data_IF_999554623587
#
_entry.id   IF_999554623587
#
_cell.length_a   1.000
_cell.length_b   1.000
_cell.length_c   1.000
_cell.angle_alpha   90.00
_cell.angle_beta   90.00
_cell.angle_gamma   90.00
#
_symmetry.space_group_name_H-M   'P 1'
#
loop_
_entity.id
_entity.type
_entity.pdbx_description
1 polymer ?
#
# COMPACT_ATOMS: atom_id res chain seq x y z
N UNK A 1 -7.70 25.28 4.52
CA UNK A 1 -6.19 24.76 4.86
C UNK A 1 -5.43 24.13 3.69
N UNK A 2 -4.26 25.07 3.46
CA UNK A 2 -3.47 24.69 2.34
C UNK A 2 -2.31 23.16 2.69
N UNK A 3 -3.15 21.79 2.94
CA UNK A 3 -2.25 21.05 3.19
C UNK A 3 -1.73 20.35 2.20
N UNK A 4 -0.55 20.37 2.21
CA UNK A 4 0.29 20.11 1.44
C UNK A 4 1.04 18.57 1.45
N UNK A 5 -0.16 17.90 0.58
CA UNK A 5 0.41 16.31 0.80
C UNK A 5 1.87 16.02 0.59
N UNK A 6 2.62 15.22 1.42
CA UNK A 6 3.78 14.37 0.73
C UNK A 6 3.16 13.20 0.14
N UNK A 7 3.84 12.64 -0.78
CA UNK A 7 3.55 11.73 -1.88
C UNK A 7 4.67 10.39 -1.74
N UNK A 8 4.74 9.26 -1.87
CA UNK A 8 5.23 7.98 -2.21
C UNK A 8 4.74 7.18 -3.23
N UNK A 9 6.02 6.76 -3.60
CA UNK A 9 5.75 5.27 -4.89
C UNK A 9 6.61 3.98 -4.13
N UNK A 10 6.26 2.75 -4.47
CA UNK A 10 7.02 1.56 -5.00
C UNK A 10 8.25 1.66 -5.90
N UNK A 11 8.93 1.58 -6.04
CA UNK A 11 10.07 1.21 -6.93
C UNK A 11 9.53 0.18 -8.22
N UNK A 12 8.88 -0.66 -7.82
CA UNK A 12 7.75 -1.84 -8.44
C UNK A 12 7.25 -0.97 -9.96
N UNK A 13 6.49 0.14 -9.12
CA UNK A 13 5.46 0.64 -10.05
C UNK A 13 6.22 1.61 -11.45
N UNK A 14 7.33 1.37 -11.31
CA UNK A 14 8.37 1.76 -12.77
C UNK A 14 9.18 0.07 -13.55
N UNK A 15 7.79 -0.68 -13.63
CA UNK A 15 8.12 -2.23 -14.07
C UNK A 15 8.33 -2.49 -15.09
N UNK A 16 8.93 -3.49 -15.55
CA UNK A 16 9.42 -4.19 -16.95
C UNK A 16 7.70 -4.49 -18.03
N UNK A 17 6.61 -4.33 -17.42
CA UNK A 17 5.74 -4.81 -18.22
C UNK A 17 5.05 -6.40 -18.51
N UNK A 18 6.43 -6.95 -17.53
CA UNK A 18 6.00 -8.94 -17.16
C UNK A 18 4.61 -9.11 -16.82
N UNK A 19 4.14 -9.91 -16.90
CA UNK A 19 2.31 -10.26 -16.08
C UNK A 19 2.72 -11.58 -16.17
N UNK A 20 1.51 -12.31 -15.20
CA UNK A 20 1.38 -13.83 -15.65
C UNK A 20 1.19 -14.62 -17.16
N UNK A 21 1.10 -13.82 -17.80
CA UNK A 21 0.90 -14.26 -18.99
C UNK A 21 2.05 -13.95 -19.95
N UNK A 22 2.76 -13.56 -20.03
CA UNK A 22 4.17 -12.75 -20.77
C UNK A 22 5.25 -12.15 -20.03
N UNK A 23 6.37 -12.28 -20.97
CA UNK A 23 7.67 -12.12 -20.16
C UNK A 23 7.50 -10.33 -20.06
N UNK A 24 8.36 -9.61 -20.03
CA UNK A 24 9.12 -8.29 -19.92
C UNK A 24 8.86 -7.60 -21.43
N UNK A 25 8.31 -6.51 -21.44
CA UNK A 25 8.23 -5.85 -23.09
C UNK A 25 8.74 -4.45 -22.64
N UNK A 26 9.54 -4.24 -21.62
CA UNK A 26 10.17 -2.82 -21.16
C UNK A 26 11.72 -3.08 -20.55
N UNK A 27 12.78 -2.94 -20.70
CA UNK A 27 14.59 -3.19 -20.25
C UNK A 27 14.04 -2.30 -18.43
N UNK A 28 14.61 -3.24 -17.94
CA UNK A 28 14.50 -3.02 -15.99
C UNK A 28 15.38 -1.39 -15.97
N UNK A 29 14.87 -0.70 -14.86
CA UNK A 29 15.73 0.43 -14.95
C UNK A 29 16.70 0.09 -13.35
N UNK A 30 17.99 0.09 -13.14
CA UNK A 30 18.43 0.32 -12.23
C UNK A 30 17.58 1.14 -10.60
N UNK A 31 18.33 0.69 -9.82
CA UNK A 31 17.47 0.86 -8.68
C UNK A 31 17.58 2.96 -8.57
N UNK A 32 19.24 3.23 -9.27
CA UNK A 32 19.43 4.79 -9.45
C UNK A 32 18.63 5.34 -10.19
N UNK A 33 18.21 4.99 -11.10
CA UNK A 33 17.37 5.91 -12.44
C UNK A 33 16.04 5.86 -12.12
N UNK A 34 15.69 4.55 -10.87
CA UNK A 34 14.10 4.68 -10.24
C UNK A 34 14.11 5.34 -9.41
N UNK A 35 15.01 5.80 -8.39
CA UNK A 35 15.22 6.90 -7.39
C UNK A 35 14.63 8.33 -8.33
N UNK A 36 16.17 8.58 -9.21
CA UNK A 36 16.04 10.10 -9.80
C UNK A 36 15.13 10.20 -10.19
N UNK A 37 14.08 9.41 -10.98
CA UNK A 37 12.40 9.57 -11.76
C UNK A 37 11.47 9.57 -10.46
N UNK A 38 11.68 8.77 -9.53
CA UNK A 38 10.62 9.76 -8.68
C UNK A 38 10.36 10.56 -8.28
N UNK A 39 12.08 11.17 -8.26
CA UNK A 39 12.84 12.31 -7.59
C UNK A 39 11.73 13.55 -8.21
N UNK A 40 12.05 14.00 -9.62
CA UNK A 40 11.92 14.28 -10.73
C UNK A 40 10.11 14.59 -11.15
N UNK A 41 9.44 13.42 -11.07
CA UNK A 41 7.51 13.43 -10.68
C UNK A 41 7.71 13.97 -9.16
N UNK A 42 8.50 14.47 -8.66
CA UNK A 42 7.67 15.41 -7.04
C UNK A 42 7.62 14.06 -6.36
N UNK A 43 8.09 13.33 -5.96
CA UNK A 43 7.14 12.02 -4.92
C UNK A 43 8.46 13.02 -3.74
N UNK A 44 8.28 12.57 -2.39
CA UNK A 44 9.35 13.18 -1.22
C UNK A 44 9.69 11.66 -0.98
N UNK A 45 9.00 10.19 -1.03
CA UNK A 45 9.56 9.11 -0.32
C UNK A 45 9.45 8.09 -1.58
N UNK A 46 10.24 6.98 -0.71
CA UNK A 46 9.98 5.82 -1.76
C UNK A 46 9.87 4.65 -1.02
N UNK A 47 9.28 3.68 -1.67
CA UNK A 47 8.75 2.36 -0.84
C UNK A 47 9.44 1.36 -1.29
N UNK A 48 10.16 0.07 -0.46
CA UNK A 48 10.91 -0.72 -1.13
C UNK A 48 10.61 -1.93 -0.86
N UNK A 49 10.67 -3.05 -1.23
CA UNK A 49 10.74 -4.24 -0.41
C UNK A 49 12.20 -4.45 -0.24
N UNK A 50 12.34 -5.79 0.65
CA UNK A 50 13.82 -5.83 1.29
C UNK A 50 14.41 -6.27 0.63
N UNK A 51 14.33 -6.96 -0.71
CA UNK A 51 14.98 -7.41 -1.58
C UNK A 51 15.31 -6.37 -2.73
N UNK A 52 14.61 -5.33 -2.86
CA UNK A 52 14.91 -3.86 -3.52
C UNK A 52 15.90 -3.28 -3.22
N UNK A 53 15.57 -3.39 -1.89
CA UNK A 53 16.76 -2.97 -1.03
C UNK A 53 18.23 -3.24 -1.10
N UNK A 54 18.11 -4.52 -0.70
CA UNK A 54 18.85 -5.44 -0.29
C UNK A 54 18.89 -7.34 -0.42
N UNK A 55 19.55 -7.33 -2.05
CA UNK A 55 19.45 -8.28 -2.57
C UNK A 55 19.55 -10.05 -1.77
N UNK A 56 18.56 -11.00 -2.14
CA UNK A 56 18.73 -12.19 -0.68
C UNK A 56 20.55 -13.15 -1.24
N UNK A 57 20.91 -12.77 -2.05
CA UNK A 57 21.61 -13.62 -2.03
C UNK A 57 23.33 -12.59 -1.47
N UNK A 58 22.86 -11.29 -0.99
CA UNK A 58 24.12 -10.37 -0.17
C UNK A 58 24.50 -11.48 0.99
N UNK A 59 25.42 -11.99 1.12
CA UNK A 59 25.80 -12.45 3.20
C UNK A 59 25.15 -11.95 3.80
N UNK A 60 24.93 -12.16 4.85
CA UNK A 60 24.35 -11.56 6.20
C UNK A 60 25.26 -10.50 6.93
N UNK A 61 27.06 -11.09 6.70
CA UNK A 61 27.57 -9.74 7.51
C UNK A 61 28.14 -8.72 6.29
N UNK A 62 27.27 -8.62 5.35
CA UNK A 62 27.49 -7.54 4.12
C UNK A 62 26.14 -7.19 4.13
N UNK A 63 25.13 -7.24 4.73
CA UNK A 63 23.42 -6.54 4.47
C UNK A 63 23.80 -4.93 4.98
N UNK A 64 23.76 -5.01 5.98
CA UNK A 64 23.92 -3.10 6.77
C UNK A 64 24.82 -2.32 6.02
N UNK A 65 26.73 -3.48 5.66
CA UNK A 65 26.97 -2.38 4.57
C UNK A 65 25.94 -2.35 2.72
N UNK A 66 25.35 -3.63 2.56
CA UNK A 66 24.54 -3.06 1.57
C UNK A 66 23.52 -1.89 1.30
N UNK A 67 22.57 -2.20 3.03
CA UNK A 67 21.69 -1.27 2.92
C UNK A 67 22.44 0.18 3.44
N UNK A 68 23.59 0.96 3.89
CA UNK A 68 24.32 2.03 3.68
C UNK A 68 24.08 2.45 2.40
N UNK A 69 24.88 1.53 1.40
CA UNK A 69 24.96 2.20 0.19
C UNK A 69 23.41 2.52 -0.47
N UNK A 70 22.46 1.76 -0.70
CA UNK A 70 21.00 1.80 -1.39
C UNK A 70 20.98 3.06 -0.21
N UNK A 71 20.67 3.14 1.24
CA UNK A 71 20.03 4.57 1.90
C UNK A 71 20.89 6.14 1.43
N UNK A 72 22.75 5.79 0.99
CA UNK A 72 23.12 6.97 0.02
C UNK A 72 22.60 7.14 -1.16
N UNK A 73 21.79 6.47 -2.19
CA UNK A 73 21.31 6.72 -3.15
C UNK A 73 20.30 7.17 -3.10
N UNK A 74 19.15 6.84 -2.08
CA UNK A 74 18.10 7.15 -1.52
C UNK A 74 18.34 9.02 -0.91
N UNK A 75 19.13 8.81 -0.57
CA UNK A 75 19.65 10.63 0.45
C UNK A 75 19.93 11.70 -1.03
N UNK A 76 21.28 11.00 -1.79
CA UNK A 76 21.72 11.25 -3.15
C UNK A 76 20.42 12.30 -3.81
N UNK A 77 19.50 10.90 -4.05
CA UNK A 77 18.00 11.52 -4.86
C UNK A 77 17.58 12.36 -3.95
N UNK A 78 17.34 12.59 -2.86
CA UNK A 78 16.80 13.31 -2.11
C UNK A 78 15.16 12.89 -2.04
N UNK A 79 15.20 11.42 -1.52
CA UNK A 79 14.39 10.93 -0.91
C UNK A 79 14.15 10.55 0.69
N UNK A 80 13.13 10.00 0.91
CA UNK A 80 13.24 9.26 1.85
C UNK A 80 12.38 8.02 2.16
N UNK A 81 13.11 6.96 2.60
CA UNK A 81 12.54 5.91 2.54
C UNK A 81 10.47 5.72 3.68
N UNK A 82 9.85 5.34 3.13
CA UNK A 82 8.60 5.68 3.63
C UNK A 82 8.81 3.85 4.30
N UNK A 83 8.77 2.94 3.82
CA UNK A 83 8.35 1.64 4.95
C UNK A 83 9.52 0.76 3.64
N UNK A 84 9.49 -0.37 4.62
CA UNK A 84 10.02 -1.53 3.64
C UNK A 84 9.15 -2.62 3.78
N UNK A 85 8.97 -3.29 2.65
CA UNK A 85 8.08 -4.71 3.00
C UNK A 85 8.83 -6.10 3.02
N UNK A 86 8.81 -7.02 4.38
CA UNK A 86 9.17 -8.23 3.23
C UNK A 86 8.48 -9.13 2.30
N UNK A 87 9.27 -9.28 1.03
CA UNK A 87 8.35 -9.99 -0.18
C UNK A 87 8.36 -11.55 0.46
N UNK A 88 7.31 -11.60 0.73
CA UNK A 88 6.74 -13.39 1.45
C UNK A 88 5.95 -13.63 0.67
N UNK A 89 5.78 -14.10 -0.50
CA UNK A 89 5.32 -14.23 -2.06
C UNK A 89 5.88 -14.89 -3.24
N UNK A 90 7.14 -14.56 -3.18
CA UNK A 90 7.94 -15.10 -4.63
C UNK A 90 8.83 -15.91 -4.50
N UNK A 91 9.66 -16.31 -3.46
CA UNK A 91 9.88 -17.28 -2.79
C UNK A 91 9.41 -18.37 -3.02
N UNK A 92 10.01 -19.51 -3.88
CA UNK A 92 9.19 -21.04 -3.79
C UNK A 92 9.04 -21.72 -2.44
N UNK A 93 10.07 -21.52 -1.21
CA UNK A 93 9.34 -21.76 0.02
C UNK A 93 8.53 -21.56 0.33
N UNK A 94 7.55 -20.61 0.01
CA UNK A 94 6.40 -19.91 0.64
C UNK A 94 4.85 -20.09 -0.21
N UNK A 95 5.40 -21.01 -1.61
CA UNK A 95 4.24 -21.24 -2.08
C UNK A 95 2.44 -21.69 -1.65
N UNK A 96 3.40 -22.39 -0.73
CA UNK A 96 1.48 -22.72 0.24
C UNK A 96 1.68 -21.83 1.44
N UNK A 97 2.22 -20.23 1.66
CA UNK A 97 1.94 -19.20 2.54
C UNK A 97 2.93 -19.13 2.97
N UNK A 98 3.57 -18.33 3.56
CA UNK A 98 5.05 -17.82 4.48
C UNK A 98 4.23 -18.13 5.50
N UNK A 99 3.88 -17.10 6.28
CA UNK A 99 3.16 -17.34 7.79
C UNK A 99 2.56 -18.23 8.21
N UNK A 100 1.60 -18.57 7.27
CA UNK A 100 -0.15 -19.58 7.51
C UNK A 100 0.62 -20.70 6.62
N UNK A 101 2.09 -21.14 6.70
CA UNK A 101 2.38 -22.45 6.00
C UNK A 101 1.68 -23.32 6.52
N UNK A 102 1.71 -24.66 5.73
CA UNK A 102 1.72 -25.76 6.78
C UNK A 102 2.73 -26.25 7.40
N UNK A 103 4.20 -26.08 6.79
CA UNK A 103 5.72 -26.19 7.11
C UNK A 103 5.87 -25.69 8.41
N UNK A 104 6.42 -25.90 9.05
CA UNK A 104 6.73 -25.20 10.20
C UNK A 104 8.61 -24.57 9.72
N UNK A 105 8.72 -25.31 8.70
CA UNK A 105 10.39 -24.37 8.16
C UNK A 105 9.96 -23.10 7.64
N UNK A 106 8.70 -23.34 6.45
CA UNK A 106 8.65 -22.55 5.40
C UNK A 106 8.23 -20.61 6.62
N UNK A 107 7.51 -21.02 7.48
CA UNK A 107 6.98 -20.03 8.92
C UNK A 107 8.50 -19.64 9.46
N UNK A 108 9.33 -20.33 9.95
CA UNK A 108 10.65 -19.75 10.28
C UNK A 108 11.11 -18.72 9.63
N UNK A 109 11.56 -19.66 8.41
CA UNK A 109 11.85 -18.51 7.42
C UNK A 109 11.24 -16.84 6.66
N UNK A 110 10.21 -17.28 6.77
CA UNK A 110 9.06 -16.26 7.03
C UNK A 110 9.53 -15.10 8.73
N UNK A 111 9.76 -15.59 9.25
CA UNK A 111 10.09 -14.91 10.42
C UNK A 111 11.72 -14.19 10.43
N UNK A 112 12.75 -14.93 9.98
CA UNK A 112 13.83 -14.51 9.70
C UNK A 112 14.01 -13.01 8.78
N UNK A 113 12.92 -13.85 7.63
CA UNK A 113 12.88 -12.87 6.40
C UNK A 113 12.59 -11.02 7.11
N UNK A 114 11.49 -11.33 8.09
CA UNK A 114 10.95 -9.86 8.58
C UNK A 114 12.00 -9.59 9.42
N UNK A 115 12.67 -10.24 10.16
CA UNK A 115 13.91 -9.55 11.14
C UNK A 115 14.94 -9.28 10.62
N UNK A 116 15.14 -9.71 9.08
CA UNK A 116 16.19 -9.12 8.04
C UNK A 116 15.85 -7.91 7.50
N UNK A 117 14.23 -7.72 6.96
CA UNK A 117 13.92 -6.71 6.79
C UNK A 117 13.81 -5.66 7.81
N UNK A 118 13.64 -5.70 8.68
CA UNK A 118 13.77 -4.69 10.36
C UNK A 118 15.44 -4.40 10.36
N UNK A 119 16.15 -4.90 10.26
CA UNK A 119 17.39 -4.72 10.32
C UNK A 119 17.98 -3.51 8.90
N UNK A 120 17.34 -4.14 8.00
CA UNK A 120 17.36 -2.95 6.40
C UNK A 120 16.61 -2.01 7.04
N UNK A 121 15.61 -1.69 7.03
CA UNK A 121 14.92 -0.75 7.14
C UNK A 121 15.30 0.10 8.46
N UNK A 122 15.99 -0.21 9.40
CA UNK A 122 16.66 0.31 10.67
C UNK A 122 17.87 1.27 9.96
N UNK A 123 18.58 0.82 9.06
CA UNK A 123 19.38 1.30 8.40
C UNK A 123 19.48 2.50 7.45
N UNK A 124 18.24 2.13 6.63
CA UNK A 124 17.61 3.03 5.84
C UNK A 124 16.86 4.25 6.34
N UNK A 125 16.17 3.93 7.67
CA UNK A 125 15.78 5.29 8.28
C UNK A 125 14.33 4.89 8.47
N UNK A 126 13.91 4.14 8.39
CA UNK A 126 12.52 3.82 8.76
C UNK A 126 12.13 3.06 9.49
N UNK A 127 10.82 3.26 10.51
CA UNK A 127 10.33 2.05 11.33
C UNK A 127 8.92 1.21 10.82
N UNK A 128 8.41 1.92 9.68
CA UNK A 128 7.24 1.36 8.86
C UNK A 128 7.94 0.33 8.18
N UNK A 129 7.23 -1.04 8.84
CA UNK A 129 7.30 -2.15 7.79
C UNK A 129 5.82 -2.42 7.40
N UNK A 130 5.15 -2.18 6.30
CA UNK A 130 4.52 -3.07 5.29
C UNK A 130 4.24 -4.59 5.34
N UNK A 131 2.87 -5.23 5.86
CA UNK A 131 2.84 -6.65 5.62
C UNK A 131 1.60 -6.66 4.85
N UNK A 132 2.22 -6.97 3.42
CA UNK A 132 1.32 -7.88 2.70
C UNK A 132 0.93 -9.30 2.42
N UNK A 133 -0.03 -9.85 2.99
CA UNK A 133 0.06 -11.28 3.45
C UNK A 133 -0.34 -12.06 2.41
N UNK A 134 0.22 -11.99 1.17
CA UNK A 134 -0.11 -12.07 -0.10
C UNK A 134 -0.84 -13.57 -0.66
N UNK A 135 0.02 -14.71 0.14
CA UNK A 135 -0.35 -16.01 0.00
C UNK A 135 -0.76 -16.27 1.51
N UNK A 136 -1.25 -15.92 2.79
CA UNK A 136 -1.86 -16.16 3.67
C UNK A 136 -3.54 -16.56 3.17
N UNK A 137 -3.54 -17.34 2.79
CA UNK A 137 -4.93 -18.32 2.16
C UNK A 137 -4.33 -19.91 1.72
N UNK A 138 -5.80 -19.68 0.96
CA UNK A 138 -6.01 -21.10 0.55
C UNK A 138 -6.97 -21.16 -0.86
N UNK A 139 -6.17 -21.87 -1.74
CA UNK A 139 -7.31 -22.50 -3.10
C UNK A 139 -8.39 -23.67 -2.42
N UNK A 140 -7.67 -24.48 -1.56
CA UNK A 140 -8.78 -25.51 -1.22
C UNK A 140 -8.83 -25.32 0.42
N UNK A 141 -9.86 -25.03 0.79
CA UNK A 141 -10.30 -24.34 1.70
C UNK A 141 -9.91 -25.70 2.83
N UNK A 142 -9.73 -26.92 2.92
CA UNK A 142 -9.69 -27.91 3.87
C UNK A 142 -8.30 -28.40 4.03
N UNK A 143 -7.23 -27.46 2.91
CA UNK A 143 -5.44 -27.60 3.00
C UNK A 143 -5.04 -27.25 4.03
N UNK A 144 -5.88 -26.45 5.06
CA UNK A 144 -5.27 -25.42 6.08
C UNK A 144 -6.08 -25.50 7.51
N UNK A 145 -5.75 -25.46 8.22
CA UNK A 145 -6.83 -25.07 9.66
C UNK A 145 -6.87 -23.78 9.50
N UNK A 146 -7.92 -23.32 9.44
CA UNK A 146 -7.90 -21.66 9.50
C UNK A 146 -7.57 -21.16 11.12
N UNK A 147 -8.28 -22.02 12.47
CA UNK A 147 -8.25 -21.29 13.56
C UNK A 147 -6.54 -21.23 14.21
N UNK A 148 -5.61 -22.85 13.56
CA UNK A 148 -4.31 -22.22 13.87
C UNK A 148 -3.48 -21.67 12.93
N UNK A 149 -4.29 -21.19 11.51
CA UNK A 149 -3.37 -20.10 10.71
C UNK A 149 -3.49 -18.61 11.22
N UNK A 150 -4.69 -18.16 11.80
CA UNK A 150 -4.69 -17.27 12.60
C UNK A 150 -3.88 -17.12 13.61
N UNK A 151 -3.63 -17.81 14.67
CA UNK A 151 -2.56 -18.35 15.91
C UNK A 151 -1.53 -17.99 15.33
N UNK A 152 -0.95 -18.53 13.96
CA UNK A 152 0.17 -18.18 13.85
C UNK A 152 0.74 -16.66 13.06
N UNK A 153 -0.17 -16.40 12.64
CA UNK A 153 -0.52 -14.74 12.29
C UNK A 153 -0.25 -14.21 13.31
N UNK A 154 -0.76 -14.33 14.61
CA UNK A 154 -0.63 -13.52 15.63
C UNK A 154 0.37 -13.83 16.44
N UNK A 155 1.04 -14.97 16.26
CA UNK A 155 2.45 -15.30 16.99
C UNK A 155 3.48 -14.78 16.31
N UNK A 156 3.29 -14.54 14.68
CA UNK A 156 4.48 -13.31 13.91
C UNK A 156 4.36 -12.54 14.08
N UNK A 157 2.97 -11.86 14.15
CA UNK A 157 3.09 -10.08 14.59
C UNK A 157 3.56 -10.17 15.68
N UNK A 158 3.63 -11.15 16.78
CA UNK A 158 4.06 -10.72 18.26
C UNK A 158 5.44 -10.53 18.27
N UNK A 159 6.57 -11.85 17.15
CA UNK A 159 7.38 -12.15 17.34
C UNK A 159 8.52 -11.08 16.50
N UNK A 160 7.71 -10.03 15.82
CA UNK A 160 8.08 -8.58 14.88
C UNK A 160 8.14 -7.72 16.24
N UNK A 161 7.03 -7.36 16.71
CA UNK A 161 7.00 -6.81 17.77
C UNK A 161 7.83 -6.69 18.79
N UNK A 162 8.55 -8.02 19.15
CA UNK A 162 9.44 -8.62 20.07
C UNK A 162 10.61 -8.04 19.47
N UNK A 163 10.44 -8.42 18.48
CA UNK A 163 12.44 -8.14 17.91
C UNK A 163 12.57 -6.53 18.05
N UNK A 164 12.07 -5.68 17.71
CA UNK A 164 12.61 -3.94 17.42
C UNK A 164 11.31 -3.41 18.39
N UNK A 165 11.75 -2.46 19.26
CA UNK A 165 10.74 -1.97 20.10
C UNK A 165 10.26 -0.63 19.06
N UNK A 166 10.76 -0.38 18.30
CA UNK A 166 10.50 0.96 17.27
C UNK A 166 10.25 0.18 16.04
N UNK A 167 9.48 -1.18 15.22
CA UNK A 167 8.96 -1.01 14.36
C UNK A 167 6.92 -0.67 14.19
N UNK A 168 6.80 -0.08 14.12
CA UNK A 168 5.51 0.30 13.33
C UNK A 168 4.99 -0.95 12.17
N UNK A 169 3.83 -1.65 12.35
CA UNK A 169 3.55 -2.63 11.46
C UNK A 169 2.13 -1.78 10.79
N UNK A 170 2.20 -1.91 9.06
CA UNK A 170 1.13 -1.74 8.56
C UNK A 170 0.99 -2.78 7.64
N UNK A 171 -0.54 -3.20 7.75
CA UNK A 171 -1.17 -4.30 7.13
C UNK A 171 -1.79 -3.72 6.12
N UNK A 172 -1.14 -4.76 5.06
CA UNK A 172 -2.13 -4.28 3.92
C UNK A 172 -3.17 -5.20 3.28
N UNK A 173 -4.36 -4.91 3.25
CA UNK A 173 -4.93 -5.91 3.45
C UNK A 173 -5.53 -6.01 1.68
N UNK A 174 -5.64 -7.78 1.30
CA UNK A 174 -6.26 -7.79 0.09
C UNK A 174 -7.29 -9.41 0.42
N UNK A 175 -8.19 -9.34 -0.79
CA UNK A 175 -9.60 -10.64 -0.95
C UNK A 175 -8.26 -11.65 -1.32
N UNK A 176 -8.12 -11.45 -2.64
CA UNK A 176 -7.90 -12.54 -3.02
C UNK A 176 -6.37 -12.42 -3.99
N UNK A 177 -6.58 -13.32 -4.57
CA UNK A 177 -4.94 -13.15 -5.98
C UNK A 177 -3.47 -12.80 -4.67
N UNK A 178 -2.33 -13.82 -5.07
CA UNK A 178 -2.23 -15.11 -5.60
C UNK A 178 -3.55 -16.04 -4.79
N UNK A 179 -3.91 -15.75 -3.58
CA UNK A 179 -4.68 -17.10 -3.37
C UNK A 179 -6.07 -16.77 -3.62
N UNK A 180 -7.04 -17.75 -3.78
CA UNK A 180 -8.55 -18.01 -4.06
C UNK A 180 -8.95 -17.05 -2.70
N UNK A 181 -8.52 -17.25 -1.38
CA UNK A 181 -9.49 -17.14 -0.03
C UNK A 181 -8.06 -16.38 0.58
N UNK A 182 -7.67 -15.35 0.75
CA UNK A 182 -7.07 -14.71 2.04
C UNK A 182 -7.62 -14.68 3.53
N UNK A 183 -7.02 -14.86 4.34
CA UNK A 183 -7.15 -14.91 5.59
C UNK A 183 -8.00 -13.24 6.08
N UNK A 184 -6.53 -12.52 5.42
CA UNK A 184 -6.98 -11.20 6.19
C UNK A 184 -7.57 -10.13 5.32
N UNK A 185 -8.64 -10.52 4.88
CA UNK A 185 -9.57 -9.72 2.99
C UNK A 185 -9.69 -8.49 3.46
N UNK A 186 -10.14 -7.55 4.72
CA UNK A 186 -10.50 -6.29 4.78
C UNK A 186 -9.94 -5.87 6.04
N UNK A 187 -9.95 -4.26 6.18
CA UNK A 187 -9.75 -3.76 7.38
C UNK A 187 -10.06 -3.96 8.22
N UNK A 188 -11.30 -4.71 8.55
CA UNK A 188 -11.61 -4.50 9.81
C UNK A 188 -11.39 -6.03 10.55
N UNK A 189 -10.99 -6.83 9.77
CA UNK A 189 -10.37 -8.40 9.87
C UNK A 189 -8.69 -8.29 10.19
N UNK A 190 -8.21 -7.43 9.48
CA UNK A 190 -6.75 -6.96 9.73
C UNK A 190 -6.92 -5.71 11.78
N UNK A 191 -7.43 -4.98 11.40
CA UNK A 191 -7.94 -3.89 12.81
C UNK A 191 -8.01 -4.87 14.36
N UNK A 192 -9.02 -5.96 13.91
CA UNK A 192 -9.31 -7.15 14.99
C UNK A 192 -8.38 -8.18 14.99
N UNK A 193 -7.22 -7.96 14.40
CA UNK A 193 -5.81 -8.88 14.67
C UNK A 193 -4.97 -7.74 14.85
N UNK A 194 -5.16 -6.74 14.86
CA UNK A 194 -3.97 -5.66 15.28
C UNK A 194 -4.51 -5.64 16.55
N UNK A 195 -5.72 -5.54 17.29
CA UNK A 195 -6.15 -5.60 18.69
C UNK A 195 -5.72 -6.71 19.57
N UNK A 196 -5.81 -7.62 18.94
CA UNK A 196 -5.16 -9.14 19.98
C UNK A 196 -3.31 -9.02 20.18
N UNK A 197 -2.60 -8.02 19.17
CA UNK A 197 -1.40 -8.05 19.30
C UNK A 197 -0.56 -7.84 20.72
N UNK A 198 0.37 -7.83 20.66
CA UNK A 198 1.20 -7.54 22.39
C UNK A 198 0.86 -5.95 22.26
N UNK A 199 1.13 -5.42 21.12
CA UNK A 199 0.93 -3.63 21.57
C UNK A 199 0.93 -2.94 20.65
N UNK A 200 -1.03 -3.34 20.68
CA UNK A 200 -1.74 -2.72 19.62
C UNK A 200 -1.47 -1.30 19.30
N UNK A 201 -0.61 -0.21 19.93
CA UNK A 201 -0.53 0.71 19.30
C UNK A 201 0.79 0.74 18.21
N UNK A 202 1.15 -0.22 18.16
CA UNK A 202 1.98 -0.26 17.20
C UNK A 202 1.47 -1.25 15.93
N UNK A 203 0.74 -1.45 15.87
CA UNK A 203 -0.03 -1.96 14.23
C UNK A 203 -1.40 -1.34 13.90
N UNK A 204 -0.97 -0.62 12.93
CA UNK A 204 -2.14 -0.35 11.91
C UNK A 204 -2.22 -0.70 11.01
N UNK A 205 -2.78 0.45 9.68
CA UNK A 205 -3.11 -0.28 8.53
C UNK A 205 -2.73 0.47 7.21
N UNK A 206 -2.46 0.26 6.05
CA UNK A 206 -1.95 0.86 4.85
C UNK A 206 -3.26 0.17 3.97
N UNK A 207 -4.36 1.44 3.83
CA UNK A 207 -5.21 0.93 2.99
C UNK A 207 -5.15 0.97 1.21
N UNK A 208 -5.22 -0.12 0.32
CA UNK A 208 -5.21 0.22 -0.81
C UNK A 208 -6.90 0.05 -1.71
N UNK A 209 -6.46 1.28 -2.44
CA UNK A 209 -7.77 1.32 -2.76
C UNK A 209 -8.27 0.30 -3.88
N UNK A 210 -7.33 -0.08 -4.93
CA UNK A 210 -7.69 -1.17 -5.60
C UNK A 210 -8.16 -3.06 -4.81
N UNK A 211 -7.65 -3.17 -3.52
CA UNK A 211 -8.18 -3.83 -2.83
C UNK A 211 -9.57 -4.19 -2.18
N UNK A 212 -10.09 -2.75 -1.55
CA UNK A 212 -11.21 -2.38 -1.22
C UNK A 212 -12.37 -2.88 -2.29
N UNK A 213 -11.80 -2.82 -3.53
CA UNK A 213 -13.06 -3.05 -4.81
C UNK A 213 -12.50 -4.04 -5.17
N UNK A 214 -12.20 -4.71 -4.64
CA UNK A 214 -12.03 -6.10 -5.16
C UNK A 214 -12.78 -7.05 -4.08
N UNK A 215 -13.42 -6.70 -3.14
CA UNK A 215 -13.52 -7.31 -1.92
C UNK A 215 -14.93 -6.14 -2.34
N UNK A 216 -15.41 -5.82 -2.80
CA UNK A 216 -16.68 -5.17 -3.17
C UNK A 216 -16.85 -4.10 -2.24
N UNK A 217 -16.03 -3.38 -1.81
CA UNK A 217 -16.24 -2.18 -0.60
C UNK A 217 -15.66 -1.05 -0.89
N UNK A 218 -16.21 0.14 -0.60
CA UNK A 218 -15.93 1.58 -0.68
C UNK A 218 -14.37 1.72 -0.48
N UNK A 219 -13.52 2.53 -0.83
CA UNK A 219 -12.11 2.74 0.03
C UNK A 219 -12.33 3.76 0.76
N UNK A 220 -13.28 4.80 0.17
CA UNK A 220 -13.63 5.76 1.55
C UNK A 220 -13.87 5.36 2.54
N UNK A 221 -14.73 4.31 2.54
CA UNK A 221 -15.40 3.77 3.84
C UNK A 221 -15.00 3.39 4.86
N UNK A 222 -13.58 2.56 4.24
CA UNK A 222 -12.89 1.45 4.33
C UNK A 222 -11.34 2.54 5.12
N UNK A 223 -10.95 3.55 4.01
CA UNK A 223 -10.23 4.74 4.49
C UNK A 223 -10.76 5.49 6.29
N UNK A 224 -12.37 5.59 5.92
CA UNK A 224 -12.98 6.53 7.49
C UNK A 224 -12.80 5.82 8.86
N UNK A 225 -13.25 4.22 7.99
CA UNK A 225 -13.52 2.87 9.22
C UNK A 225 -12.10 3.52 10.55
N UNK A 226 -10.44 3.12 9.07
CA UNK A 226 -9.67 3.12 9.89
C UNK A 226 -8.84 4.20 9.98
N UNK A 227 -9.40 5.48 10.04
CA UNK A 227 -9.20 7.06 10.37
C UNK A 227 -10.08 6.94 12.38
N UNK A 228 -11.30 6.30 12.19
CA UNK A 228 -12.12 6.56 13.00
C UNK A 228 -11.22 5.43 14.16
N UNK A 229 -10.99 4.66 13.84
CA UNK A 229 -9.80 3.61 15.17
C UNK A 229 -8.44 4.14 15.29
N UNK A 230 -7.71 5.54 14.62
CA UNK A 230 -7.01 5.99 14.44
C UNK A 230 -5.88 5.45 14.36
N UNK A 231 -6.28 4.61 12.82
CA UNK A 231 -4.93 3.12 12.58
C UNK A 231 -5.15 3.37 11.18
N UNK A 232 -4.92 4.35 10.15
CA UNK A 232 -4.97 4.92 8.49
C UNK A 232 -3.51 5.39 8.79
N UNK A 233 -2.44 4.54 8.99
CA UNK A 233 -1.16 4.89 8.64
C UNK A 233 -0.67 5.35 7.33
N UNK A 234 -1.49 4.67 6.21
CA UNK A 234 -0.66 4.40 4.82
C UNK A 234 -1.64 4.86 3.98
N UNK A 235 -1.83 5.15 2.73
CA UNK A 235 -2.52 4.23 1.47
C UNK A 235 -1.90 4.13 0.71
N UNK A 236 -2.61 3.50 -0.17
CA UNK A 236 -2.33 3.16 -1.88
C UNK A 236 -3.31 3.06 -2.68
N UNK A 237 -3.19 4.61 -3.73
CA UNK A 237 -4.31 4.57 -4.26
C UNK A 237 -4.07 4.22 -5.59
N UNK A 238 -4.93 3.99 -6.11
CA UNK A 238 -4.82 3.55 -7.62
C UNK A 238 -6.40 2.85 -8.00
N UNK A 239 -6.66 2.33 -8.88
CA UNK A 239 -8.45 2.62 -9.07
C UNK A 239 -8.20 1.02 -10.04
N UNK A 240 -9.23 0.34 -9.93
CA UNK A 240 -9.86 -0.98 -9.93
C UNK A 240 -10.98 -0.80 -11.15
N UNK A 241 -11.06 -1.51 -12.19
CA UNK A 241 -12.34 -2.05 -13.27
C UNK A 241 -12.67 -3.18 -12.70
N UNK A 242 -13.75 -2.97 -11.73
CA UNK A 242 -14.24 -4.19 -11.18
C UNK A 242 -13.53 -5.43 -10.37
N UNK A 243 -14.57 -6.47 -10.36
CA UNK A 243 -13.98 -7.77 -9.45
C UNK A 243 -13.64 -8.67 -10.62
N UNK A 244 -12.08 -8.43 -10.76
CA UNK A 244 -11.11 -9.16 -11.49
C UNK A 244 -10.00 -9.33 -10.80
N UNK A 245 -8.66 -9.43 -11.71
CA UNK A 245 -7.84 -9.52 -10.83
C UNK A 245 -6.66 -7.95 -10.56
N UNK A 246 -6.08 -7.78 -9.86
CA UNK A 246 -5.67 -6.54 -9.75
C UNK A 246 -4.90 -5.68 -10.61
N UNK A 247 -5.68 -4.78 -11.03
CA UNK A 247 -5.15 -3.87 -12.13
C UNK A 247 -4.27 -2.45 -12.13
N UNK A 248 -4.13 -2.58 -10.59
CA UNK A 248 -3.39 -0.45 -10.20
C UNK A 248 -3.68 -0.02 -11.28
N UNK A 249 -4.65 0.28 -11.71
CA UNK A 249 -4.71 1.17 -12.91
C UNK A 249 -4.28 2.96 -12.00
N UNK A 250 -4.00 3.84 -13.02
CA UNK A 250 -3.90 5.17 -12.37
C UNK A 250 -5.07 5.69 -12.09
N UNK A 251 -4.97 6.21 -10.61
CA UNK A 251 -5.91 6.85 -9.54
C UNK A 251 -6.83 7.85 -10.04
N UNK A 252 -8.04 7.23 -10.11
CA UNK A 252 -9.49 8.07 -10.60
C UNK A 252 -9.29 8.07 -12.51
N UNK A 253 -9.11 7.61 -12.56
CA UNK A 253 -9.59 6.57 -14.26
C UNK A 253 -10.41 6.01 -14.53
N UNK A 254 -10.99 5.23 -13.51
CA UNK A 254 -11.95 4.39 -13.64
C UNK A 254 -13.11 4.83 -13.01
N UNK A 255 -12.92 5.29 -11.79
CA UNK A 255 -14.18 6.16 -11.18
C UNK A 255 -14.07 7.35 -10.37
N UNK A 256 -14.05 8.51 -11.43
CA UNK A 256 -13.14 9.54 -10.91
C UNK A 256 -14.34 10.16 -9.31
N UNK A 257 -15.88 9.34 -8.81
CA UNK A 257 -16.66 9.97 -8.41
C UNK A 257 -15.93 9.02 -6.75
N UNK A 258 -15.46 8.33 -6.98
CA UNK A 258 -14.87 6.93 -6.24
C UNK A 258 -13.71 7.90 -5.52
N UNK A 259 -13.15 7.73 -6.36
CA UNK A 259 -11.49 8.65 -6.36
C UNK A 259 -11.82 10.10 -5.49
N UNK A 260 -13.00 10.66 -5.63
CA UNK A 260 -13.36 11.82 -5.29
C UNK A 260 -13.54 11.88 -3.37
N UNK A 261 -14.47 10.91 -3.57
CA UNK A 261 -14.79 10.17 -1.75
C UNK A 261 -13.90 9.83 -1.07
N UNK A 262 -12.94 8.98 -1.62
CA UNK A 262 -11.41 8.95 -0.63
C UNK A 262 -10.80 9.99 -0.46
N UNK A 263 -10.52 10.68 -1.59
CA UNK A 263 -10.07 12.07 -1.50
C UNK A 263 -10.60 12.81 -0.46
N UNK A 264 -11.74 13.36 -0.31
CA UNK A 264 -12.17 13.91 0.95
C UNK A 264 -12.60 13.35 2.22
N UNK A 265 -12.59 12.55 1.77
CA UNK A 265 -12.24 11.63 3.28
C UNK A 265 -10.84 11.88 4.31
N UNK A 266 -9.83 11.78 2.88
CA UNK A 266 -8.29 12.48 3.67
C UNK A 266 -8.34 13.23 3.75
N UNK A 267 -8.92 14.97 3.16
CA UNK A 267 -8.70 15.85 3.96
C UNK A 267 -9.87 16.89 4.71
N UNK A 268 -10.84 16.05 4.99
CA UNK A 268 -11.78 16.16 5.79
C UNK A 268 -11.06 15.46 7.76
N UNK A 269 -10.73 14.82 7.41
CA UNK A 269 -10.09 14.06 8.81
C UNK A 269 -8.10 14.43 8.55
N UNK A 270 -8.18 15.19 8.45
CA UNK A 270 -6.44 15.79 8.13
C UNK A 270 -5.42 14.82 8.26
N UNK A 271 -5.67 14.02 7.61
CA UNK A 271 -4.77 13.01 6.76
C UNK A 271 -2.98 13.49 6.07
N UNK A 272 -2.24 13.35 6.78
CA UNK A 272 -1.02 13.61 6.19
C UNK A 272 -0.44 14.51 7.70
N UNK A 273 -1.30 15.19 8.38
CA UNK A 273 -1.43 15.80 10.09
C UNK A 273 -0.01 15.39 10.69
N UNK A 274 0.34 13.90 10.75
CA UNK A 274 1.01 13.28 11.47
C UNK A 274 2.31 12.70 10.96
N UNK A 275 2.58 13.12 9.66
CA UNK A 275 3.08 12.72 8.72
C UNK A 275 2.93 11.25 8.21
N UNK A 276 1.67 10.74 7.85
CA UNK A 276 1.42 10.17 6.60
C UNK A 276 1.49 10.52 5.67
N UNK A 277 1.52 9.46 4.94
CA UNK A 277 2.05 10.03 3.26
C UNK A 277 1.07 9.42 2.51
N UNK A 278 1.15 10.18 1.15
CA UNK A 278 0.02 9.25 0.05
C UNK A 278 0.96 8.49 -0.60
N UNK A 279 0.51 7.46 -0.63
CA UNK A 279 1.51 6.46 -1.53
C UNK A 279 0.44 5.95 -2.67
N UNK A 280 0.84 5.97 -4.10
CA UNK A 280 0.76 5.45 -5.37
C UNK A 280 1.25 3.87 -5.24
N UNK A 281 0.57 2.44 -5.33
CA UNK A 281 0.68 1.61 -6.62
C UNK A 281 -0.10 1.37 -7.29
N UNK A 282 0.33 1.79 -8.57
CA UNK A 282 -0.19 1.92 -9.98
C UNK A 282 1.03 0.98 -11.09
N UNK A 283 0.54 0.49 -12.22
CA UNK A 283 1.35 -0.07 -12.68
C UNK A 283 1.13 0.32 -14.01
N UNK A 284 2.15 0.15 -14.74
CA UNK A 284 1.95 0.81 -16.46
C UNK A 284 1.72 -0.42 -17.14
N UNK A 285 0.47 0.11 -17.62
CA UNK A 285 0.02 -1.65 -18.66
C UNK A 285 1.20 -2.21 -19.72
N UNK A 286 1.09 -2.71 -19.74
CA UNK A 286 2.06 -3.97 -20.86
C UNK A 286 2.28 -3.27 -21.82
N UNK A 287 0.85 -2.61 -22.52
CA UNK A 287 1.08 -2.32 -23.72
C UNK A 287 1.90 -0.19 -23.85
N UNK A 288 2.10 0.14 -22.81
CA UNK A 288 2.65 0.85 -22.80
C UNK A 288 4.19 1.15 -23.51
N UNK A 289 4.67 1.51 -24.30
CA UNK A 289 6.21 2.08 -24.47
C UNK A 289 7.14 2.63 -23.58
N UNK A 290 8.32 2.16 -23.26
CA UNK A 290 9.36 2.73 -21.90
C UNK A 290 9.17 3.80 -21.52
N UNK A 291 9.25 4.85 -22.77
CA UNK A 291 9.15 6.52 -22.37
C UNK A 291 7.81 6.86 -21.73
N UNK A 292 6.87 6.05 -22.02
CA UNK A 292 5.29 6.36 -21.29
C UNK A 292 5.32 5.44 -20.07
N UNK A 293 5.74 5.05 -20.16
CA UNK A 293 5.70 3.64 -18.45
C UNK A 293 6.38 4.78 -17.18
N UNK A 294 5.95 5.97 -17.30
CA UNK A 294 6.16 6.46 -16.33
C UNK A 294 4.78 7.98 -15.76
N UNK A 295 4.14 7.70 -16.69
CA UNK A 295 2.73 8.90 -16.60
C UNK A 295 1.56 8.79 -15.66
N UNK A 296 1.51 6.93 -15.66
CA UNK A 296 0.71 6.22 -14.67
C UNK A 296 0.75 7.30 -13.11
N UNK A 297 1.65 7.43 -12.66
CA UNK A 297 2.71 8.00 -11.28
C UNK A 297 2.00 9.30 -11.46
N UNK A 298 2.78 10.29 -12.62
CA UNK A 298 2.58 11.49 -12.45
C UNK A 298 0.94 11.86 -12.62
N UNK A 299 0.05 11.17 -13.48
CA UNK A 299 -1.49 11.07 -13.74
C UNK A 299 -2.04 10.63 -12.09
N UNK A 300 -1.68 9.97 -11.67
CA UNK A 300 -2.54 9.52 -10.40
C UNK A 300 -2.07 10.80 -9.22
N UNK A 301 -0.81 11.30 -9.23
CA UNK A 301 -0.48 12.40 -8.41
C UNK A 301 -1.44 13.54 -8.95
N UNK A 302 -1.58 14.24 -9.99
CA UNK A 302 -2.06 15.48 -10.46
C UNK A 302 -3.73 14.82 -10.42
N UNK A 303 -4.37 13.83 -10.59
CA UNK A 303 -5.86 13.95 -9.99
C UNK A 303 -5.68 13.62 -8.70
N UNK A 304 -5.04 13.12 -7.87
CA UNK A 304 -5.04 13.17 -6.13
C UNK A 304 -5.26 14.92 -5.83
N UNK A 305 -4.15 15.50 -6.72
CA UNK A 305 -3.88 16.73 -6.40
C UNK A 305 -5.16 18.19 -6.79
N UNK A 306 -5.75 17.48 -7.69
CA UNK A 306 -7.40 18.45 -8.34
C UNK A 306 -8.12 18.00 -7.52
N UNK A 307 -8.76 16.69 -6.92
CA UNK A 307 -9.67 16.34 -6.69
C UNK A 307 -9.41 16.82 -4.59
N UNK A 308 -8.49 17.21 -4.53
CA UNK A 308 -7.84 17.86 -3.04
C UNK A 308 -8.47 19.53 -3.60
N UNK A 309 -8.23 20.31 -4.52
CA UNK A 309 -8.50 21.61 -4.47
C UNK A 309 -10.13 21.22 -4.71
N UNK A 310 -10.68 20.45 -5.52
CA UNK A 310 -12.45 20.25 -5.41
C UNK A 310 -13.23 20.28 -4.36
N UNK A 311 -12.30 19.16 -3.15
CA UNK A 311 -12.95 19.25 -2.00
C UNK A 311 -12.66 20.47 -1.05
N UNK A 312 -11.66 20.98 -1.33
CA UNK A 312 -11.78 22.36 -0.50
C UNK A 312 -12.52 23.19 -1.13
N UNK A 313 -12.86 23.40 -2.47
CA UNK A 313 -13.71 24.62 -3.08
C UNK A 313 -15.40 24.31 -2.95
N UNK A 314 -15.60 23.41 -2.86
CA UNK A 314 -16.77 22.55 -2.17
C UNK A 314 -17.66 23.86 -1.09
N UNK A 315 -18.39 24.54 -1.23
CA UNK A 315 -19.42 24.66 0.13
C UNK A 315 -20.04 24.22 0.63
N UNK A 316 -19.40 23.95 1.93
CA UNK A 316 -19.57 22.88 3.18
C UNK A 316 -20.87 23.07 3.63
N UNK A 317 -21.67 24.33 3.68
CA UNK A 317 -22.81 25.12 4.46
C UNK A 317 -24.03 24.40 3.30
N UNK A 318 -23.90 24.81 1.99
CA UNK A 318 -24.57 24.63 0.77
C UNK A 318 -24.68 22.75 0.75
N UNK A 319 -23.41 22.27 1.26
CA UNK A 319 -23.15 20.68 1.43
C UNK A 319 -24.57 20.40 2.60
N UNK A 320 -24.15 20.87 4.20
CA UNK A 320 -24.60 20.64 4.65
C UNK A 320 -26.36 20.74 4.88
N UNK A 321 -26.96 22.10 4.12
CA UNK A 321 -28.24 22.08 3.66
C UNK A 321 -28.75 20.98 3.23
N UNK A 322 -28.19 20.65 2.39
CA UNK A 322 -28.62 19.26 1.56
C UNK A 322 -29.16 17.95 2.23
N UNK A 323 -28.26 17.34 3.00
CA UNK A 323 -27.96 16.61 4.03
C UNK A 323 -29.42 16.75 5.16
N UNK A 324 -29.21 18.36 5.30
CA UNK A 324 -30.84 18.37 6.50
C UNK A 324 -31.59 18.09 5.98
N UNK A 325 -32.02 18.51 4.59
CA UNK A 325 -33.37 18.46 4.06
C UNK A 325 -33.72 17.62 3.65
N UNK A 326 -32.51 16.32 3.33
CA UNK A 326 -32.47 14.92 2.59
C UNK A 326 -32.85 15.42 0.99
N UNK A 327 -32.52 16.62 0.44
CA UNK A 327 -32.22 16.70 -0.79
C UNK A 327 -30.84 16.10 -1.52
N UNK A 328 -30.69 15.01 -1.80
CA UNK A 328 -29.95 13.92 -1.99
C UNK A 328 -29.79 14.75 -3.34
N UNK A 329 -30.59 14.46 -4.79
CA UNK A 329 -30.56 14.85 -5.91
C UNK A 329 -29.67 16.26 -5.84
N UNK A 330 -29.87 16.89 -4.96
CA UNK A 330 -28.39 18.93 -4.93
C UNK A 330 -27.66 18.36 -4.49
N UNK A 331 -27.79 17.17 -3.84
CA UNK A 331 -26.29 17.11 -3.39
C UNK A 331 -25.52 16.60 -4.26
N UNK A 332 -26.06 15.47 -5.21
CA UNK A 332 -25.59 14.93 -6.31
C UNK A 332 -25.15 15.61 -7.07
N UNK A 333 -26.03 16.69 -7.74
CA UNK A 333 -25.14 18.01 -9.06
C UNK A 333 -24.40 18.68 -7.78
N UNK A 334 -24.76 18.87 -6.86
CA UNK A 334 -23.23 19.98 -6.14
C UNK A 334 -22.05 19.31 -6.47
N UNK A 335 -21.80 18.25 -6.23
CA UNK A 335 -20.43 16.95 -6.14
C UNK A 335 -20.34 16.94 -7.69
N UNK A 336 -21.46 16.40 -8.78
CA UNK A 336 -21.10 16.44 -9.92
C UNK A 336 -20.59 17.57 -10.67
N UNK A 337 -21.13 18.84 -10.28
CA UNK A 337 -20.71 20.26 -10.64
C UNK A 337 -19.67 20.78 -10.60
N UNK A 338 -18.67 20.43 -9.17
CA UNK A 338 -17.49 20.36 -8.41
C UNK A 338 -16.20 19.42 -9.10
N UNK A 339 -17.02 18.18 -9.99
CA UNK A 339 -15.76 17.58 -10.61
C UNK A 339 -15.94 18.05 -12.07
N UNK A 340 -17.40 18.77 -12.68
CA UNK A 340 -17.29 18.76 -14.10
C UNK A 340 -16.29 20.29 -14.23
N UNK A 341 -15.70 21.22 -13.36
CA UNK A 341 -15.19 22.47 -13.08
C UNK A 341 -16.19 23.23 -13.35
N UNK A 342 -17.62 23.57 -12.43
CA UNK A 342 -18.45 24.31 -13.00
C UNK A 342 -19.21 25.05 -11.61
#
# INVERSE_FOLDING_TARGET
MNTKFAFSAGVWNLNTGADPFGPAVRPERPLEEKLTTLKALGFDYVQLHDDDAVPMDVPAGQVEAYARRVKAMCDAAGLAVEFVAPRLWEDPAFVDGAITANDPRARAAALDRAKRTIDIMNVLGTKRMVLWPAREGTYIRESKDAVHAFGHLLEYLNAILAYDRGVRILGEMKPNEPMDLMYLPSTGHFLAMAARTADPPRVGVLIEAAHCILLGLDPADEMAYALWHGKLWGVHLNDQNGLKYDQDKSFGTVDLRRAFNAVDVLVRNDYGAHGEVVGLDVKAMRTQPHDAAMKHLSNSKEVFERLVAVSAAIDRDEWASYVSSRDYEGLEMLIVRALMGA
#
